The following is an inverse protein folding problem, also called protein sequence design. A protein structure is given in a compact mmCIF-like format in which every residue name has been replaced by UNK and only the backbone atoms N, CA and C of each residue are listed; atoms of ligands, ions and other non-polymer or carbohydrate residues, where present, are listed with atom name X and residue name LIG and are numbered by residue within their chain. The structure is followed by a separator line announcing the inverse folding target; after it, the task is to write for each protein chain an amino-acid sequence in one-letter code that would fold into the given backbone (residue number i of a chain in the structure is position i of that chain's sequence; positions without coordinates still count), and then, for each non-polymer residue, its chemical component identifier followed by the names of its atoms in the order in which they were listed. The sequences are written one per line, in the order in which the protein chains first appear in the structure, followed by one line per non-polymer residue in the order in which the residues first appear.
data_IF_428367635184
#
_entry.id   IF_428367635184
#
_cell.length_a   1.000
_cell.length_b   1.000
_cell.length_c   1.000
_cell.angle_alpha   90.00
_cell.angle_beta   90.00
_cell.angle_gamma   90.00
#
_symmetry.space_group_name_H-M   'P 1'
#
loop_
_entity.id
_entity.type
_entity.pdbx_description
1 polymer ?
#
# COMPACT_ATOMS: atom_id res chain seq x y z
N UNK A 1 -0.95 31.59 -33.59
CA UNK A 1 -1.89 31.13 -32.96
C UNK A 1 -2.47 31.63 -31.83
N UNK A 2 -3.70 31.84 -31.49
CA UNK A 2 -4.11 32.42 -30.43
C UNK A 2 -4.73 31.41 -29.86
N UNK A 3 -4.67 31.28 -28.37
CA UNK A 3 -5.79 30.39 -27.63
C UNK A 3 -6.82 31.06 -27.59
N UNK A 4 -7.38 31.82 -27.91
CA UNK A 4 -9.13 32.30 -28.74
C UNK A 4 -9.81 31.69 -29.63
N UNK A 5 -9.09 30.97 -30.34
CA UNK A 5 -9.72 30.26 -31.88
C UNK A 5 -9.98 28.87 -30.64
N UNK A 6 -9.36 28.06 -30.27
CA UNK A 6 -9.21 27.26 -29.38
C UNK A 6 -10.31 27.14 -28.41
N UNK A 7 -10.59 28.18 -27.86
CA UNK A 7 -11.97 27.97 -26.89
C UNK A 7 -13.39 28.23 -27.84
N UNK A 8 -13.38 28.35 -28.89
CA UNK A 8 -14.24 28.69 -30.16
C UNK A 8 -14.97 27.33 -30.33
N UNK A 9 -13.77 26.26 -30.52
CA UNK A 9 -13.81 25.42 -31.18
C UNK A 9 -14.63 24.35 -30.20
N UNK A 10 -13.89 24.90 -28.95
CA UNK A 10 -14.46 23.53 -27.58
C UNK A 10 -15.79 24.02 -27.49
N UNK A 11 -16.18 25.03 -27.24
CA UNK A 11 -17.53 25.80 -27.23
C UNK A 11 -18.54 25.26 -28.26
N UNK A 12 -18.19 25.00 -29.28
CA UNK A 12 -18.87 24.96 -30.98
C UNK A 12 -19.29 23.44 -30.55
N UNK A 13 -18.32 22.05 -29.64
CA UNK A 13 -18.23 21.02 -29.98
C UNK A 13 -17.92 20.44 -28.33
N UNK A 14 -18.81 21.32 -27.68
CA UNK A 14 -18.79 20.95 -26.49
C UNK A 14 -19.40 19.86 -25.72
N UNK A 15 -19.75 18.82 -26.87
CA UNK A 15 -20.25 17.47 -26.47
C UNK A 15 -19.07 16.37 -26.66
N UNK A 16 -18.06 17.21 -27.18
CA UNK A 16 -16.51 15.97 -27.13
C UNK A 16 -15.87 16.12 -26.27
N UNK A 17 -15.95 16.89 -25.47
CA UNK A 17 -15.15 16.85 -23.98
C UNK A 17 -16.42 15.96 -22.88
N UNK A 18 -17.61 16.55 -22.99
CA UNK A 18 -18.30 15.52 -22.03
C UNK A 18 -18.78 14.46 -22.34
N UNK A 19 -18.42 13.93 -23.82
CA UNK A 19 -18.16 12.30 -24.60
C UNK A 19 -16.83 11.60 -23.50
N UNK A 20 -15.86 12.65 -24.18
CA UNK A 20 -14.59 12.17 -23.85
C UNK A 20 -14.36 12.16 -22.25
N UNK A 21 -14.81 12.49 -21.50
CA UNK A 21 -15.15 12.83 -19.34
C UNK A 21 -16.05 11.78 -19.16
N UNK A 22 -16.69 11.15 -20.04
CA UNK A 22 -17.87 10.50 -19.68
C UNK A 22 -16.96 8.95 -19.72
N UNK A 23 -16.27 8.65 -21.11
CA UNK A 23 -15.32 7.62 -21.82
C UNK A 23 -14.59 7.52 -20.54
N UNK A 24 -13.62 8.63 -20.13
CA UNK A 24 -12.67 8.75 -18.88
C UNK A 24 -12.80 8.06 -17.31
N UNK A 25 -14.42 8.79 -17.62
CA UNK A 25 -14.69 7.77 -16.10
C UNK A 25 -15.57 6.51 -16.15
N UNK A 26 -16.09 6.09 -17.56
CA UNK A 26 -16.29 4.59 -17.59
C UNK A 26 -15.37 3.71 -17.46
N UNK A 27 -13.34 4.32 -18.30
CA UNK A 27 -12.50 3.27 -17.95
C UNK A 27 -11.94 3.42 -16.78
N UNK A 28 -11.72 4.66 -15.87
CA UNK A 28 -11.43 4.90 -14.15
C UNK A 28 -11.88 3.84 -13.35
N UNK A 29 -13.95 3.72 -13.34
CA UNK A 29 -14.28 3.21 -12.62
C UNK A 29 -14.39 1.51 -12.89
N UNK A 30 -14.00 0.95 -14.20
CA UNK A 30 -13.47 -0.18 -14.09
C UNK A 30 -12.44 -0.76 -13.41
N UNK A 31 -11.45 0.32 -14.14
CA UNK A 31 -10.33 -0.20 -13.47
C UNK A 31 -10.03 -0.10 -12.14
N UNK A 32 -10.87 0.92 -11.30
CA UNK A 32 -10.90 0.73 -9.70
C UNK A 32 -11.84 -0.53 -9.45
N UNK A 33 -12.75 -0.84 -10.01
CA UNK A 33 -13.34 -1.73 -9.59
C UNK A 33 -12.73 -3.14 -9.81
N UNK A 34 -11.36 -3.37 -10.75
CA UNK A 34 -10.34 -4.36 -10.59
C UNK A 34 -9.47 -4.67 -9.77
N UNK A 35 -9.38 -3.54 -9.23
CA UNK A 35 -7.81 -3.02 -8.53
C UNK A 35 -8.24 -3.95 -6.69
N UNK A 36 -7.44 -4.76 -6.80
CA UNK A 36 -8.04 -5.85 -5.49
C UNK A 36 -7.22 -5.03 -4.03
N UNK A 37 -8.47 -4.80 -3.18
CA UNK A 37 -7.92 -4.14 -1.46
C UNK A 37 -6.73 -4.65 -1.05
N UNK A 38 -6.35 -3.79 -1.03
CA UNK A 38 -5.32 -3.97 0.28
C UNK A 38 -5.18 -3.68 1.61
N UNK A 39 -5.41 -4.98 2.45
CA UNK A 39 -5.51 -4.88 3.23
C UNK A 39 -4.13 -5.09 3.97
N UNK A 40 -4.09 -4.20 5.24
CA UNK A 40 -3.10 -4.09 5.86
C UNK A 40 -3.14 -4.41 7.31
N UNK A 41 -2.17 -4.93 8.34
CA UNK A 41 -2.39 -5.46 9.41
C UNK A 41 -1.31 -5.26 10.44
N UNK A 42 -1.83 -4.45 11.15
CA UNK A 42 -0.86 -4.27 11.93
C UNK A 42 -0.85 -4.63 13.58
N UNK A 43 0.56 -5.31 13.83
CA UNK A 43 0.32 -5.81 15.38
C UNK A 43 1.80 -5.10 16.24
N UNK A 44 1.11 -5.07 17.18
CA UNK A 44 2.17 -4.29 18.32
C UNK A 44 2.93 -5.19 19.44
N UNK A 45 3.34 -5.98 19.17
CA UNK A 45 4.35 -6.66 20.28
C UNK A 45 4.57 -5.61 21.58
N UNK A 46 4.84 -6.35 22.88
CA UNK A 46 5.36 -5.42 24.32
C UNK A 46 6.31 -6.26 24.88
N UNK A 47 6.96 -5.96 25.12
CA UNK A 47 7.79 -6.75 25.98
C UNK A 47 7.94 -6.44 27.03
N UNK A 48 7.89 -6.92 28.70
CA UNK A 48 7.48 -6.23 29.44
C UNK A 48 8.49 -7.36 30.49
N UNK A 49 9.47 -7.32 31.30
CA UNK A 49 10.52 -8.21 31.98
C UNK A 49 9.15 -8.61 33.35
N UNK A 50 9.55 -9.64 33.62
CA UNK A 50 8.93 -10.07 35.09
C UNK A 50 9.83 -11.24 35.56
N UNK A 51 10.71 -10.69 36.68
CA UNK A 51 10.47 -9.46 37.59
C UNK A 51 10.88 -8.26 36.70
N UNK A 52 10.53 -6.93 37.68
CA UNK A 52 10.82 -6.15 36.97
C UNK A 52 12.25 -5.47 37.09
N UNK A 53 13.04 -6.12 36.70
CA UNK A 53 14.61 -5.47 36.76
C UNK A 53 15.01 -4.77 35.55
N UNK A 54 15.98 -3.24 35.77
CA UNK A 54 15.60 -2.54 34.39
C UNK A 54 17.10 -2.85 33.54
N UNK A 55 17.80 -4.08 33.81
CA UNK A 55 18.85 -4.30 33.03
C UNK A 55 18.33 -4.94 31.98
N UNK A 56 17.28 -6.13 32.47
CA UNK A 56 16.82 -7.00 31.74
C UNK A 56 15.60 -6.60 30.83
N UNK A 57 14.80 -5.08 31.33
CA UNK A 57 14.01 -4.30 30.27
C UNK A 57 14.76 -3.79 29.13
N UNK A 58 15.78 -3.06 28.92
CA UNK A 58 16.92 -2.27 28.55
C UNK A 58 17.31 -3.80 27.42
N UNK A 59 17.64 -5.11 27.92
CA UNK A 59 18.17 -6.12 27.18
C UNK A 59 16.96 -6.48 26.29
N UNK A 60 15.64 -6.55 26.78
CA UNK A 60 14.65 -7.13 26.01
C UNK A 60 14.41 -5.86 24.89
N UNK A 61 14.23 -4.90 25.28
CA UNK A 61 13.97 -3.65 24.41
C UNK A 61 15.13 -3.89 23.63
N UNK A 62 16.05 -3.71 23.63
CA UNK A 62 17.37 -3.81 22.44
C UNK A 62 17.22 -5.15 22.05
N UNK A 63 16.82 -6.34 22.27
CA UNK A 63 16.48 -7.87 21.96
C UNK A 63 15.51 -7.47 20.95
N UNK A 64 14.12 -6.87 21.54
CA UNK A 64 12.69 -6.91 20.89
C UNK A 64 13.36 -5.75 18.96
N UNK A 65 13.85 -4.82 19.22
CA UNK A 65 14.23 -4.04 18.20
C UNK A 65 14.98 -4.52 17.04
N UNK A 66 15.79 -5.76 17.95
CA UNK A 66 16.66 -6.21 16.99
C UNK A 66 16.10 -7.10 15.91
N UNK A 67 14.79 -7.78 16.51
CA UNK A 67 14.18 -9.11 15.88
C UNK A 67 13.00 -8.60 14.77
N UNK A 68 12.70 -7.01 14.97
CA UNK A 68 11.89 -6.23 14.36
C UNK A 68 12.77 -6.07 12.83
N UNK A 69 13.64 -6.00 12.84
CA UNK A 69 14.46 -5.75 11.64
C UNK A 69 14.44 -7.42 11.08
N UNK A 70 14.55 -8.40 11.83
CA UNK A 70 14.72 -9.80 10.98
C UNK A 70 13.15 -10.29 10.31
N UNK A 71 12.28 -9.69 11.14
CA UNK A 71 10.46 -9.80 10.47
C UNK A 71 10.22 -9.26 9.69
N UNK A 72 11.38 -7.73 9.31
CA UNK A 72 10.78 -6.80 8.01
C UNK A 72 11.83 -7.54 6.76
N UNK A 73 12.40 -8.72 7.21
CA UNK A 73 13.07 -8.99 5.96
C UNK A 73 12.09 -10.12 4.96
N UNK A 74 12.76 -9.42 3.36
CA UNK A 74 11.33 -10.39 2.49
C UNK A 74 11.85 -12.11 2.36
N UNK A 75 12.90 -12.28 3.15
CA UNK A 75 13.04 -13.82 2.88
C UNK A 75 12.42 -14.43 4.18
N UNK A 76 11.82 -13.52 5.22
CA UNK A 76 11.01 -14.08 6.75
C UNK A 76 9.74 -13.85 6.14
N UNK A 77 9.43 -12.61 5.25
CA UNK A 77 7.92 -12.82 4.45
C UNK A 77 7.52 -13.68 3.74
N UNK A 78 8.35 -13.83 2.72
CA UNK A 78 8.26 -14.86 1.78
C UNK A 78 8.14 -16.90 2.35
N UNK A 79 8.47 -16.93 3.65
CA UNK A 79 8.60 -18.13 4.15
C UNK A 79 7.38 -17.73 4.80
N UNK A 80 7.01 -17.21 5.72
CA UNK A 80 5.33 -16.68 6.26
C UNK A 80 4.09 -16.83 5.28
N UNK A 81 4.60 -16.44 4.06
CA UNK A 81 3.99 -16.05 3.19
C UNK A 81 3.71 -17.76 2.04
N UNK A 82 4.23 -18.69 2.68
CA UNK A 82 4.60 -20.11 1.99
C UNK A 82 3.84 -21.12 2.87
N UNK A 83 4.12 -20.36 4.20
CA UNK A 83 3.56 -21.33 5.08
C UNK A 83 2.03 -21.01 5.32
N UNK A 84 1.54 -20.02 5.30
CA UNK A 84 0.24 -19.53 5.01
C UNK A 84 -0.25 -20.13 3.61
N UNK A 85 0.25 -20.20 2.89
CA UNK A 85 -0.35 -20.73 1.94
C UNK A 85 -0.63 -19.77 0.68
N UNK A 86 -0.31 -18.78 0.89
CA UNK A 86 -0.53 -17.48 0.42
C UNK A 86 0.73 -17.53 -1.23
N UNK A 87 0.32 -17.29 -1.90
CA UNK A 87 1.46 -17.10 -3.36
C UNK A 87 1.48 -15.20 -3.62
N UNK A 88 1.64 -14.54 -2.51
CA UNK A 88 1.86 -13.29 -2.95
C UNK A 88 3.14 -12.84 -3.14
N UNK A 89 4.06 -11.41 -3.38
CA UNK A 89 5.03 -11.16 -4.05
C UNK A 89 5.54 -10.55 -2.66
N UNK A 90 6.45 -11.03 -1.54
CA UNK A 90 7.03 -10.46 -0.60
C UNK A 90 7.60 -9.11 -0.39
N UNK A 91 8.19 -8.19 -2.01
CA UNK A 91 7.77 -7.15 -2.11
C UNK A 91 6.81 -6.59 -1.92
N UNK A 92 5.81 -6.63 -2.35
CA UNK A 92 4.64 -6.18 -2.12
C UNK A 92 3.74 -6.00 -1.22
N UNK A 93 4.24 -7.04 -0.17
CA UNK A 93 3.33 -6.65 1.55
C UNK A 93 4.31 -6.69 2.42
N UNK A 94 5.71 -6.28 2.14
CA UNK A 94 6.64 -5.35 3.07
C UNK A 94 6.98 -3.47 2.45
N UNK A 95 6.45 -3.41 1.30
CA UNK A 95 5.72 -1.60 0.98
C UNK A 95 6.91 -0.58 1.85
#
# INVERSE_FOLDING_TARGET
MRPEEYLAIVLRRWWIVLLAGLAAAVVAYGYSRTQPPTYQVSVRLMAVAQPPDYWLDLYAKNRLASYQDVIRTSDFVARALRQAGLNDDPGQVLG
#
